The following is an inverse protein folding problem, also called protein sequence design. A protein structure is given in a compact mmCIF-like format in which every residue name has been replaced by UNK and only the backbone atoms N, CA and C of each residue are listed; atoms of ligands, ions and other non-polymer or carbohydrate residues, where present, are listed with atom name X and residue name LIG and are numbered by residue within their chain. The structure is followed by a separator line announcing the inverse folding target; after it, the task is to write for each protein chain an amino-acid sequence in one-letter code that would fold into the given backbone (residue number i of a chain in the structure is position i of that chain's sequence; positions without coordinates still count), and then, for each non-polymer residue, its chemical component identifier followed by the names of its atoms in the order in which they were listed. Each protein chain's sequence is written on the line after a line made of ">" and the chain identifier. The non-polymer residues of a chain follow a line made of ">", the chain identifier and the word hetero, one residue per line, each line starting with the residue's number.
data_IF_561180612076
#
_entry.id   IF_561180612076
#
_cell.length_a   1.000
_cell.length_b   1.000
_cell.length_c   1.000
_cell.angle_alpha   90.00
_cell.angle_beta   90.00
_cell.angle_gamma   90.00
#
_symmetry.space_group_name_H-M   'P 1'
#
loop_
_entity.id
_entity.type
_entity.pdbx_description
1 polymer ?
#
# COMPACT_ATOMS: atom_id res chain seq x y z
N UNK A 1 -2.49 -5.88 6.16
CA UNK A 1 -3.09 -5.13 5.72
C UNK A 1 -3.55 -4.25 4.25
N UNK A 2 -2.30 -4.15 3.60
CA UNK A 2 -2.10 -3.99 2.33
C UNK A 2 -1.99 -4.85 1.05
N UNK A 3 -2.52 -5.91 1.07
CA UNK A 3 -1.94 -7.20 0.11
C UNK A 3 -2.82 -7.24 -0.58
N UNK A 4 -4.22 -7.67 0.47
CA UNK A 4 -5.42 -7.89 0.19
C UNK A 4 -5.96 -7.35 -1.02
N UNK A 5 -6.68 -8.27 -1.92
CA UNK A 5 -6.87 -6.88 -3.37
C UNK A 5 -5.80 -7.56 -4.65
N UNK A 6 -4.60 -7.32 -4.38
CA UNK A 6 -3.37 -7.74 -5.69
C UNK A 6 -2.25 -8.45 -5.24
N UNK A 7 -2.40 -9.02 -3.91
CA UNK A 7 -1.52 -10.43 -3.81
C UNK A 7 -2.56 -11.74 -3.24
N UNK A 8 -1.86 -12.67 -4.44
CA UNK A 8 -2.73 -14.05 -4.24
C UNK A 8 -2.37 -14.86 -2.91
N UNK A 9 -3.53 -15.48 -2.52
CA UNK A 9 -3.01 -16.57 -1.27
C UNK A 9 -5.03 -16.62 -0.67
N UNK A 10 -4.76 -17.90 -0.80
CA UNK A 10 -6.23 -18.57 0.06
C UNK A 10 -5.99 -18.41 1.69
N UNK A 11 -6.90 -17.38 1.93
CA UNK A 11 -7.52 -16.94 3.19
C UNK A 11 -7.23 -18.52 4.20
N UNK A 12 -8.00 -19.54 3.88
CA UNK A 12 -7.77 -20.52 4.72
C UNK A 12 -6.73 -21.26 4.70
N UNK A 13 -5.67 -21.32 4.04
CA UNK A 13 -4.62 -21.92 4.04
C UNK A 13 -3.09 -20.81 4.50
N UNK A 14 -3.51 -19.62 5.09
CA UNK A 14 -2.05 -18.93 5.65
C UNK A 14 -2.68 -18.41 6.90
N UNK A 15 -4.40 -18.27 7.46
CA UNK A 15 -4.72 -17.70 8.58
C UNK A 15 -6.28 -17.93 9.23
N UNK A 16 -6.53 -18.01 10.44
CA UNK A 16 -7.33 -18.07 10.66
C UNK A 16 -8.77 -16.51 10.60
N UNK A 17 -7.65 -15.61 10.76
CA UNK A 17 -8.20 -14.38 10.79
C UNK A 17 -7.49 -13.18 9.64
N UNK A 18 -8.15 -12.93 8.95
CA UNK A 18 -7.48 -11.68 7.82
C UNK A 18 -7.88 -10.52 8.67
N UNK A 19 -6.88 -9.60 8.92
CA UNK A 19 -7.51 -8.22 8.64
C UNK A 19 -6.55 -7.44 7.23
N UNK A 20 -7.85 -6.44 6.97
CA UNK A 20 -7.72 -5.55 5.90
C UNK A 20 -7.92 -4.49 5.88
N UNK A 21 -7.87 -3.56 5.31
CA UNK A 21 -8.48 -2.19 4.84
C UNK A 21 -9.37 -1.89 3.90
N UNK A 22 -9.95 -1.17 3.49
CA UNK A 22 -10.82 -0.80 2.24
C UNK A 22 -9.93 0.08 1.29
N UNK A 23 -9.14 0.71 1.86
CA UNK A 23 -8.28 1.71 1.07
C UNK A 23 -7.23 1.74 0.25
N UNK A 24 -6.93 0.36 0.33
CA UNK A 24 -5.44 -0.36 0.30
C UNK A 24 -5.69 -0.71 -1.87
N UNK A 25 -5.30 -2.00 -1.94
CA UNK A 25 -5.18 -2.57 -2.89
C UNK A 25 -6.37 -3.40 -3.35
N UNK A 26 -7.56 -2.75 -2.55
CA UNK A 26 -8.75 -3.10 -2.96
C UNK A 26 -8.98 -1.60 -3.93
N UNK A 27 -8.40 -0.53 -3.98
CA UNK A 27 -8.54 0.86 -4.16
C UNK A 27 -10.26 1.79 -3.72
N UNK A 28 -10.55 0.95 -2.24
CA UNK A 28 -11.70 2.01 -1.93
C UNK A 28 -11.30 3.40 -1.25
N UNK A 29 -12.07 4.24 -0.79
CA UNK A 29 -11.29 5.03 0.35
C UNK A 29 -11.68 4.90 1.98
N UNK A 30 -10.90 5.63 2.68
CA UNK A 30 -11.04 5.16 3.87
C UNK A 30 -12.14 5.55 4.83
N UNK A 31 -12.20 4.29 5.86
CA UNK A 31 -13.66 4.95 6.90
C UNK A 31 -13.93 3.64 7.25
N UNK A 32 -13.69 2.16 7.06
CA UNK A 32 -13.74 1.39 7.65
C UNK A 32 -12.80 0.12 7.61
N UNK A 33 -12.35 -0.78 8.08
CA UNK A 33 -11.56 -1.98 7.95
C UNK A 33 -12.49 -3.46 7.63
N UNK A 34 -11.82 -4.63 7.34
CA UNK A 34 -12.73 -5.54 6.50
C UNK A 34 -12.12 -6.34 7.93
N UNK A 35 -12.49 -7.64 8.51
CA UNK A 35 -11.50 -9.20 9.28
C UNK A 35 -13.05 -9.99 8.45
N UNK A 36 -11.65 -11.02 8.25
CA UNK A 36 -12.23 -12.40 7.31
C UNK A 36 -12.06 -12.95 8.57
N UNK A 37 -12.77 -14.04 9.11
CA UNK A 37 -12.40 -14.93 10.24
C UNK A 37 -13.48 -16.34 9.97
N UNK A 38 -12.65 -17.69 10.23
CA UNK A 38 -13.16 -18.64 10.16
C UNK A 38 -14.24 -18.32 11.06
N UNK A 39 -15.95 -18.88 10.81
CA UNK A 39 -17.07 -18.88 11.71
C UNK A 39 -17.12 -19.32 13.00
N UNK A 40 -16.06 -20.98 12.98
CA UNK A 40 -15.97 -21.66 14.63
C UNK A 40 -15.26 -20.17 15.38
N UNK A 41 -14.49 -19.32 15.05
CA UNK A 41 -13.58 -18.72 15.77
C UNK A 41 -14.37 -18.02 16.48
N UNK A 42 -15.15 -16.71 15.40
CA UNK A 42 -15.74 -15.70 16.18
C UNK A 42 -16.83 -16.06 16.64
N UNK A 43 -17.55 -17.31 16.73
CA UNK A 43 -18.44 -18.31 17.30
C UNK A 43 -18.13 -18.67 19.35
N UNK A 44 -16.86 -18.62 19.22
CA UNK A 44 -16.00 -19.32 20.52
C UNK A 44 -15.96 -18.20 21.45
N UNK A 45 -15.52 -16.51 20.37
CA UNK A 45 -14.88 -15.46 20.50
C UNK A 45 -16.10 -14.53 21.62
N UNK A 46 -17.07 -14.85 21.65
CA UNK A 46 -18.46 -14.03 22.11
C UNK A 46 -18.28 -13.88 23.33
N UNK A 47 -18.54 -12.62 23.49
CA UNK A 47 -18.40 -11.82 25.30
C UNK A 47 -17.17 -12.06 25.77
N UNK A 48 -15.92 -12.09 24.45
CA UNK A 48 -14.76 -11.72 24.98
C UNK A 48 -13.89 -10.28 24.87
N UNK A 49 -14.66 -9.45 23.88
CA UNK A 49 -14.53 -8.35 23.86
C UNK A 49 -14.58 -7.39 25.25
N UNK A 50 -13.97 -6.55 25.99
CA UNK A 50 -14.27 -5.49 26.62
C UNK A 50 -14.93 -4.31 26.03
N UNK A 51 -14.72 -4.12 24.64
CA UNK A 51 -15.27 -2.84 24.16
C UNK A 51 -16.56 -3.58 23.30
N UNK A 52 -17.66 -2.60 23.49
CA UNK A 52 -18.84 -2.81 23.03
C UNK A 52 -18.95 -2.41 21.25
N UNK A 53 -17.94 -1.07 20.96
CA UNK A 53 -17.57 -0.78 19.80
C UNK A 53 -16.18 -1.61 18.77
N UNK A 54 -15.65 -2.42 19.39
CA UNK A 54 -14.38 -2.95 19.20
C UNK A 54 -15.39 -5.21 19.08
N UNK A 55 -16.38 -5.33 19.55
CA UNK A 55 -16.73 -6.02 19.61
C UNK A 55 -16.99 -7.23 17.82
N UNK A 56 -16.07 -7.96 17.37
CA UNK A 56 -15.85 -8.38 15.86
C UNK A 56 -17.30 -9.46 16.16
N UNK A 57 -16.94 -10.16 16.85
CA UNK A 57 -18.19 -11.87 17.08
C UNK A 57 -19.64 -10.49 17.07
N UNK A 58 -20.15 -9.61 18.35
CA UNK A 58 -21.02 -8.56 18.08
C UNK A 58 -21.74 -8.10 16.88
N UNK A 59 -20.44 -7.50 16.31
CA UNK A 59 -20.77 -6.90 15.26
C UNK A 59 -21.08 -7.82 14.16
N UNK A 60 -20.69 -9.04 13.48
CA UNK A 60 -20.74 -9.97 12.69
C UNK A 60 -21.91 -10.47 13.07
N UNK A 61 -22.70 -11.16 14.47
CA UNK A 61 -24.13 -11.51 15.17
C UNK A 61 -24.55 -10.48 14.58
N UNK A 62 -24.97 -9.36 14.52
CA UNK A 62 -25.90 -8.20 13.75
C UNK A 62 -26.33 -8.43 12.49
N UNK A 63 -25.14 -8.37 11.80
CA UNK A 63 -25.10 -8.31 10.30
C UNK A 63 -25.88 -9.37 9.86
N UNK A 64 -25.58 -10.43 10.79
CA UNK A 64 -26.17 -12.24 9.78
C UNK A 64 -27.67 -11.70 10.26
N UNK A 65 -28.09 -11.22 11.63
CA UNK A 65 -29.57 -11.41 12.11
C UNK A 65 -30.06 -10.37 11.31
N UNK A 66 -29.40 -9.20 11.30
CA UNK A 66 -30.40 -7.96 10.95
C UNK A 66 -30.00 -7.35 9.02
N UNK A 67 -30.05 -8.80 8.20
CA UNK A 67 -30.16 -8.82 6.89
C UNK A 67 -28.90 -7.52 6.54
N UNK A 68 -27.89 -7.57 7.08
CA UNK A 68 -26.43 -7.23 6.78
C UNK A 68 -26.27 -5.20 7.82
N UNK A 69 -27.12 -5.38 8.50
CA UNK A 69 -27.77 -3.98 8.77
C UNK A 69 -26.35 -4.02 10.39
N UNK A 70 -25.70 -3.08 10.00
CA UNK A 70 -24.54 -2.49 10.78
C UNK A 70 -25.03 -2.24 12.58
N UNK A 71 -24.62 -2.76 13.44
CA UNK A 71 -24.99 -2.37 15.21
C UNK A 71 -24.75 -0.75 15.92
N UNK A 72 -24.21 -0.13 14.88
CA UNK A 72 -23.68 1.75 14.97
C UNK A 72 -23.97 1.94 13.40
N UNK A 73 -24.07 2.95 13.51
CA UNK A 73 -24.10 3.62 12.36
C UNK A 73 -23.06 3.63 11.35
N UNK A 74 -22.83 3.05 10.17
CA UNK A 74 -21.65 2.92 8.98
C UNK A 74 -21.49 3.73 8.30
N UNK A 75 -20.42 3.92 8.07
CA UNK A 75 -19.98 5.03 7.27
C UNK A 75 -20.84 4.86 5.71
N UNK A 76 -21.98 4.72 4.73
CA UNK A 76 -22.43 4.51 4.61
C UNK A 76 -21.32 4.69 3.04
N UNK A 77 -20.97 6.37 2.96
CA UNK A 77 -20.61 6.64 1.96
C UNK A 77 -19.33 5.80 1.19
N UNK A 78 -18.35 5.57 2.54
CA UNK A 78 -17.07 4.25 2.32
C UNK A 78 -17.54 3.25 1.86
N UNK A 79 -18.50 2.31 2.21
CA UNK A 79 -19.33 1.26 1.67
C UNK A 79 -19.37 1.24 0.72
N UNK A 80 -20.15 2.38 -0.21
CA UNK A 80 -21.04 2.09 -1.47
C UNK A 80 -19.36 2.78 -2.33
N UNK A 81 -18.67 3.76 -2.06
CA UNK A 81 -17.16 3.63 -2.57
C UNK A 81 -16.78 2.27 -3.05
N UNK A 82 -16.74 1.84 -1.41
CA UNK A 82 -16.25 0.70 -1.61
C UNK A 82 -16.58 -0.78 -2.70
N UNK A 83 -17.92 -0.48 -2.87
CA UNK A 83 -18.78 -1.32 -3.30
C UNK A 83 -18.32 -1.06 -5.16
N UNK A 84 -18.31 0.20 -5.39
CA UNK A 84 -18.04 0.09 -6.58
C UNK A 84 -16.05 -0.09 -6.59
N UNK A 85 -15.42 0.05 -5.91
CA UNK A 85 -14.16 -0.12 -6.03
C UNK A 85 -13.60 -1.56 -6.23
N UNK A 86 -14.90 -2.68 -5.59
CA UNK A 86 -14.85 -4.15 -6.19
C UNK A 86 -15.07 -4.03 -7.47
N UNK A 87 -16.20 -3.48 -8.27
CA UNK A 87 -16.94 -3.58 -9.74
C UNK A 87 -15.55 -3.24 -10.28
N UNK A 88 -14.80 -2.29 -9.98
CA UNK A 88 -13.68 -1.93 -10.77
C UNK A 88 -12.74 -2.56 -10.70
N UNK A 89 -12.57 -3.35 -9.45
CA UNK A 89 -11.20 -4.79 -8.95
C UNK A 89 -11.75 -6.07 -10.03
N UNK A 90 -12.99 -6.30 -10.28
CA UNK A 90 -13.39 -7.43 -11.26
C UNK A 90 -13.20 -7.09 -12.23
N UNK A 91 -13.52 -5.77 -13.12
CA UNK A 91 -13.34 -5.68 -14.43
C UNK A 91 -11.97 -5.27 -14.70
N UNK A 92 -10.97 -4.77 -14.03
CA UNK A 92 -9.43 -4.90 -14.41
C UNK A 92 -9.35 -6.69 -14.59
N UNK A 93 -10.08 -7.79 -13.76
CA UNK A 93 -9.36 -9.19 -14.21
C UNK A 93 -8.95 -9.59 -12.70
N UNK A 94 -9.25 -8.52 -11.57
CA UNK A 94 -9.20 -8.87 -10.65
C UNK A 94 -8.08 -9.36 -9.91
N UNK A 95 -7.65 -10.27 -8.54
CA UNK A 95 -6.25 -9.92 -7.82
C UNK A 95 -5.17 -10.43 -9.18
N UNK A 96 -5.05 -11.21 -9.80
CA UNK A 96 -4.09 -11.48 -10.61
C UNK A 96 -3.81 -10.22 -11.88
N UNK A 97 -4.70 -9.63 -12.25
CA UNK A 97 -4.42 -8.62 -13.28
C UNK A 97 -4.05 -7.11 -12.51
N UNK A 98 -4.57 -7.17 -11.38
CA UNK A 98 -3.98 -6.24 -10.78
C UNK A 98 -2.51 -6.36 -9.71
N UNK A 99 -1.93 -7.39 -9.47
CA UNK A 99 -1.00 -8.13 -9.28
C UNK A 99 0.15 -7.72 -10.02
N UNK A 100 -0.05 -8.29 -11.56
CA UNK A 100 0.99 -8.07 -12.58
C UNK A 100 0.94 -6.27 -12.83
N UNK A 101 0.00 -5.57 -12.69
CA UNK A 101 0.21 -4.24 -13.25
C UNK A 101 1.03 -3.61 -11.97
N UNK A 102 0.52 -4.19 -10.89
CA UNK A 102 1.59 -3.30 -9.91
C UNK A 102 3.20 -4.10 -9.82
N UNK A 103 3.18 -4.83 -10.24
CA UNK A 103 5.16 -5.67 -10.16
C UNK A 103 5.12 -5.10 -11.04
N UNK A 104 4.91 -4.83 -12.39
CA UNK A 104 5.45 -4.37 -13.63
C UNK A 104 5.68 -2.76 -13.43
N UNK A 105 4.80 -2.27 -12.68
CA UNK A 105 5.21 -0.84 -12.30
C UNK A 105 6.49 -0.18 -11.07
N UNK A 106 6.41 -1.16 -10.10
CA UNK A 106 7.41 -1.67 -9.36
C UNK A 106 8.48 -1.72 -9.71
N UNK A 107 8.76 -2.34 -10.79
CA UNK A 107 9.98 -3.66 -11.29
C UNK A 107 10.46 -2.08 -12.04
N UNK A 108 9.45 -1.29 -12.72
CA UNK A 108 10.21 -0.14 -13.95
C UNK A 108 10.89 1.12 -12.54
N UNK A 109 10.15 1.20 -11.64
CA UNK A 109 10.36 2.17 -10.41
C UNK A 109 11.64 1.78 -9.87
N UNK A 110 11.93 0.99 -9.64
CA UNK A 110 13.32 0.28 -8.77
C UNK A 110 14.29 0.19 -9.58
N UNK A 111 14.26 -0.41 -11.28
CA UNK A 111 15.31 -0.27 -11.74
C UNK A 111 16.10 0.73 -12.58
N UNK A 112 15.10 1.88 -12.76
CA UNK A 112 14.94 3.25 -12.69
C UNK A 112 15.88 3.98 -11.34
N UNK A 113 15.37 3.79 -10.02
CA UNK A 113 15.67 4.50 -9.66
C UNK A 113 17.30 4.27 -8.54
N UNK A 114 17.72 2.77 -8.70
CA UNK A 114 18.79 2.14 -8.22
C UNK A 114 19.85 2.47 -9.48
N UNK A 115 19.35 1.87 -10.91
CA UNK A 115 19.98 1.37 -12.23
C UNK A 115 20.64 3.06 -12.84
N UNK A 116 19.60 4.18 -12.84
CA UNK A 116 19.71 5.07 -13.31
C UNK A 116 19.98 6.52 -12.69
N UNK A 117 19.57 6.27 -11.24
CA UNK A 117 19.68 7.65 -9.97
C UNK A 117 20.71 7.19 -8.99
N UNK A 118 20.89 5.60 -8.83
CA UNK A 118 22.11 5.34 -7.96
C UNK A 118 21.72 4.99 -6.45
N UNK A 119 20.40 4.92 -6.35
CA UNK A 119 19.64 4.98 -4.99
C UNK A 119 19.76 3.57 -4.57
N UNK A 120 19.48 3.01 -3.23
CA UNK A 120 19.48 1.55 -2.86
C UNK A 120 18.39 1.60 -1.99
N UNK A 121 18.15 -0.06 -2.27
CA UNK A 121 17.13 -0.45 -1.84
C UNK A 121 17.78 -0.55 -0.55
N UNK A 122 16.35 -0.65 0.64
CA UNK A 122 16.46 -0.71 1.82
C UNK A 122 16.28 -2.16 2.02
N UNK A 123 15.51 -3.18 1.70
CA UNK A 123 15.31 -4.46 1.17
C UNK A 123 15.48 -5.35 0.19
N UNK A 124 16.12 -6.71 0.65
CA UNK A 124 17.22 -7.16 -0.60
C UNK A 124 15.79 -8.02 -1.43
N UNK A 125 15.48 -8.04 -2.35
CA UNK A 125 14.73 -8.18 -3.46
C UNK A 125 14.46 -9.79 -3.79
N UNK A 126 15.52 -10.33 -3.39
CA UNK A 126 15.41 -11.72 -3.36
C UNK A 126 14.52 -12.17 -2.37
N UNK A 127 14.64 -11.71 -0.85
CA UNK A 127 13.68 -11.83 0.21
C UNK A 127 12.03 -11.89 -0.33
N UNK A 128 11.57 -13.27 0.50
CA UNK A 128 10.18 -13.28 0.28
C UNK A 128 9.17 -11.75 1.19
N UNK A 129 9.99 -11.03 2.05
CA UNK A 129 9.66 -9.90 3.07
C UNK A 129 9.64 -8.80 1.91
N UNK A 130 10.09 -9.17 0.77
CA UNK A 130 10.23 -8.03 -0.33
C UNK A 130 8.78 -7.85 -1.09
N UNK A 131 7.96 -6.94 -0.86
CA UNK A 131 6.57 -6.50 -1.85
C UNK A 131 6.56 -5.41 -2.72
N UNK A 132 5.55 -5.77 -3.73
CA UNK A 132 5.25 -4.75 -4.96
C UNK A 132 4.55 -3.79 -4.45
N UNK A 133 3.79 -3.71 -3.56
CA UNK A 133 2.80 -2.66 -3.26
C UNK A 133 3.52 -1.08 -2.85
N UNK A 134 4.70 -1.18 -2.20
CA UNK A 134 5.66 0.06 -1.86
C UNK A 134 6.86 -0.68 -1.58
N UNK A 135 7.58 0.27 -2.42
CA UNK A 135 9.23 0.14 -2.14
C UNK A 135 9.70 1.28 -1.27
N UNK A 136 10.86 0.58 -0.05
CA UNK A 136 11.64 1.47 0.66
C UNK A 136 13.49 1.72 0.03
N UNK A 137 13.55 2.94 -0.39
CA UNK A 137 14.75 3.49 -0.48
C UNK A 137 15.79 3.94 0.54
N UNK A 138 17.14 3.84 0.85
CA UNK A 138 17.82 3.98 2.13
C UNK A 138 17.67 5.50 1.03
N UNK A 139 17.66 6.66 2.61
CA UNK A 139 18.09 8.46 2.62
C UNK A 139 19.76 8.20 1.82
N UNK A 140 20.06 8.76 1.16
CA UNK A 140 21.43 9.09 -0.07
C UNK A 140 21.92 9.61 1.55
N UNK A 141 23.66 9.32 1.73
CA UNK A 141 24.32 10.41 2.85
C UNK A 141 25.42 11.10 2.31
N UNK A 142 24.37 12.07 1.28
CA UNK A 142 25.68 13.10 -0.05
C UNK A 142 25.84 14.18 0.28
N UNK A 143 25.74 14.98 0.27
CA UNK A 143 25.78 16.73 0.03
C UNK A 143 24.99 17.07 -0.62
N UNK A 144 24.20 17.99 -0.05
CA UNK A 144 22.87 18.38 -0.84
C UNK A 144 21.32 17.72 -0.85
N UNK A 145 21.32 16.56 -0.40
CA UNK A 145 20.88 15.55 -0.02
C UNK A 145 19.66 16.15 1.25
N UNK A 146 18.53 16.26 0.73
CA UNK A 146 17.06 16.55 1.75
C UNK A 146 15.91 15.87 1.34
N UNK A 147 15.55 14.63 2.13
CA UNK A 147 14.24 14.14 1.73
C UNK A 147 13.32 15.56 1.54
N UNK A 148 13.22 16.31 2.56
CA UNK A 148 11.84 17.48 2.42
C UNK A 148 11.64 18.06 1.21
N UNK A 149 13.27 18.27 1.02
CA UNK A 149 13.54 19.24 -0.37
C UNK A 149 12.81 18.57 -1.61
N UNK A 150 13.40 17.16 -2.03
CA UNK A 150 13.46 16.20 -2.83
C UNK A 150 11.59 15.86 -2.92
N UNK A 151 11.07 15.94 -1.56
CA UNK A 151 9.65 15.89 -1.50
C UNK A 151 8.57 17.16 -2.20
N UNK A 152 9.31 18.43 -1.61
CA UNK A 152 8.27 19.67 -1.88
C UNK A 152 8.82 19.74 -3.45
N UNK A 153 9.58 19.48 -3.84
CA UNK A 153 10.21 19.70 -5.49
C UNK A 153 9.16 19.16 -6.04
N UNK A 154 9.14 17.15 -5.58
CA UNK A 154 8.54 16.20 -6.87
C UNK A 154 7.31 16.69 -6.21
N UNK A 155 6.31 17.31 -4.82
CA UNK A 155 4.95 17.60 -5.08
C UNK A 155 4.33 19.11 -6.04
N UNK A 156 5.64 19.91 -6.12
CA UNK A 156 5.41 20.83 -6.74
C UNK A 156 5.40 20.53 -8.90
N UNK A 157 5.98 19.49 -8.94
CA UNK A 157 5.41 18.38 -10.07
C UNK A 157 4.63 17.78 -9.87
N UNK A 158 3.58 17.81 -9.34
CA UNK A 158 2.51 17.23 -8.96
C UNK A 158 2.71 15.65 -8.28
N UNK A 159 3.58 15.18 -7.86
CA UNK A 159 3.96 13.62 -7.02
C UNK A 159 4.14 13.52 -5.56
N UNK A 160 3.54 12.90 -4.67
CA UNK A 160 3.41 12.99 -3.78
C UNK A 160 3.76 11.38 -3.31
N UNK A 161 5.19 11.71 -3.00
CA UNK A 161 5.95 10.34 -1.98
C UNK A 161 6.19 10.15 -0.64
N UNK A 162 6.37 9.03 0.12
CA UNK A 162 6.61 9.40 1.48
C UNK A 162 7.82 9.25 2.38
N UNK A 163 7.92 9.57 3.60
CA UNK A 163 8.84 9.19 3.97
C UNK A 163 8.89 7.95 4.73
N UNK A 164 10.07 7.67 5.18
CA UNK A 164 10.19 6.19 5.50
C UNK A 164 9.94 6.18 7.20
N UNK A 165 9.62 5.13 8.10
CA UNK A 165 9.07 4.90 9.20
C UNK A 165 10.17 3.80 9.84
N UNK A 166 11.33 3.57 9.20
CA UNK A 166 11.75 2.41 9.77
C UNK A 166 12.88 2.74 10.91
N UNK A 167 12.57 2.18 12.03
CA UNK A 167 13.32 2.45 13.20
C UNK A 167 15.00 2.59 13.52
N UNK A 168 15.50 2.24 12.26
CA UNK A 168 16.56 1.69 12.38
C UNK A 168 17.54 2.28 11.17
N UNK A 169 17.10 2.58 10.51
CA UNK A 169 17.63 3.64 8.82
C UNK A 169 16.84 4.53 8.96
N UNK A 170 17.03 5.41 8.21
CA UNK A 170 16.85 6.47 7.33
C UNK A 170 16.51 6.06 6.04
N UNK A 171 15.31 6.64 5.69
CA UNK A 171 14.59 6.29 4.39
C UNK A 171 13.81 6.74 3.89
N UNK A 172 13.10 6.36 2.70
CA UNK A 172 11.95 7.00 1.78
C UNK A 172 11.29 5.92 1.12
N UNK A 173 10.21 6.00 0.96
CA UNK A 173 9.19 5.23 -0.02
C UNK A 173 8.53 5.73 -0.83
N UNK A 174 8.31 4.56 -2.23
CA UNK A 174 7.69 5.30 -3.71
C UNK A 174 6.63 3.85 -3.31
N UNK A 175 4.97 4.40 -3.55
CA UNK A 175 3.91 3.56 -3.64
C UNK A 175 3.86 3.43 -5.18
N UNK A 176 3.45 1.70 -5.13
CA UNK A 176 2.74 1.54 -6.55
C UNK A 176 1.63 1.19 -6.66
N UNK A 177 0.57 1.59 -5.56
CA UNK A 177 -0.61 1.09 -5.09
C UNK A 177 -1.95 2.31 -5.83
N UNK A 178 -3.07 1.31 -6.08
CA UNK A 178 -3.99 2.90 -6.55
C UNK A 178 -4.05 3.01 -7.98
N UNK A 179 -4.61 4.37 -8.25
CA UNK A 179 -4.78 4.70 -9.80
C UNK A 179 -3.96 5.20 -10.25
N UNK A 180 -2.65 4.48 -10.40
CA UNK A 180 -1.48 4.67 -11.41
C UNK A 180 -1.39 3.69 -12.29
N UNK A 181 -0.66 4.02 -13.62
CA UNK A 181 -0.46 3.21 -14.39
C UNK A 181 0.98 3.36 -14.85
N UNK A 182 1.53 3.11 -15.75
CA UNK A 182 3.37 2.86 -16.34
C UNK A 182 3.35 4.35 -16.83
N UNK A 183 2.27 5.20 -17.61
CA UNK A 183 2.85 6.23 -17.64
C UNK A 183 3.30 7.31 -16.87
N UNK A 184 2.19 6.95 -15.16
CA UNK A 184 2.60 7.89 -14.37
C UNK A 184 4.10 7.80 -13.59
N UNK A 185 4.31 6.52 -14.04
CA UNK A 185 5.36 5.51 -13.42
C UNK A 185 6.26 6.03 -13.93
N UNK A 186 6.48 6.24 -15.71
CA UNK A 186 7.75 7.56 -16.34
C UNK A 186 7.69 8.46 -16.02
N UNK A 187 6.39 9.10 -15.70
CA UNK A 187 6.85 10.71 -15.48
C UNK A 187 7.05 10.86 -14.30
N UNK A 188 7.42 10.20 -13.04
CA UNK A 188 7.51 10.30 -11.97
C UNK A 188 9.22 9.35 -12.18
N UNK A 189 9.47 9.21 -12.56
CA UNK A 189 11.08 8.79 -12.83
C UNK A 189 11.42 10.36 -13.50
N UNK A 190 11.21 10.51 -14.57
CA UNK A 190 11.84 11.46 -15.14
C UNK A 190 11.77 13.32 -14.13
N UNK A 191 10.84 13.53 -13.42
CA UNK A 191 10.21 14.46 -12.52
C UNK A 191 11.89 14.02 -11.37
N UNK A 192 12.19 12.85 -11.05
CA UNK A 192 13.18 12.53 -10.34
C UNK A 192 14.70 12.68 -10.62
N UNK A 193 14.67 12.34 -11.91
CA UNK A 193 15.66 13.06 -12.80
C UNK A 193 15.81 14.41 -12.71
N UNK A 194 14.73 14.63 -12.87
CA UNK A 194 14.93 16.10 -12.66
C UNK A 194 15.13 17.22 -11.57
N UNK A 195 14.60 16.62 -10.39
CA UNK A 195 14.81 17.25 -9.42
C UNK A 195 15.92 17.07 -8.95
N UNK A 196 17.09 16.07 -8.79
CA UNK A 196 18.33 15.71 -8.67
C UNK A 196 18.59 16.64 -9.16
N UNK A 197 18.80 16.56 -10.51
CA UNK A 197 19.65 17.63 -11.19
C UNK A 197 19.50 19.37 -10.52
N UNK A 198 18.61 19.69 -10.20
CA UNK A 198 18.13 20.60 -9.30
C UNK A 198 18.46 20.91 -8.12
N UNK A 199 18.43 19.83 -7.19
CA UNK A 199 18.75 19.82 -6.15
C UNK A 199 20.81 19.61 -5.95
N UNK A 200 21.27 19.69 -7.05
CA UNK A 200 22.93 19.10 -7.62
C UNK A 200 23.36 17.76 -6.50
N UNK A 201 22.35 17.22 -6.50
CA UNK A 201 22.40 16.06 -5.79
C UNK A 201 23.10 14.61 -7.24
N UNK A 202 24.19 14.13 -6.91
CA UNK A 202 24.45 12.62 -7.80
C UNK A 202 25.01 11.54 -6.42
N UNK A 203 24.79 10.76 -6.94
CA UNK A 203 24.88 9.31 -5.74
C UNK A 203 25.49 8.27 -7.16
N UNK A 204 26.33 8.52 -8.27
CA UNK A 204 26.70 7.28 -8.39
C UNK A 204 28.33 7.71 -8.58
N UNK A 205 28.76 9.19 -8.55
CA UNK A 205 30.43 9.88 -8.59
C UNK A 205 30.65 9.69 -7.31
N UNK A 206 30.16 9.25 -6.38
CA UNK A 206 30.48 8.71 -5.24
C UNK A 206 31.58 7.44 -5.17
N UNK A 207 32.67 7.61 -5.05
CA UNK A 207 33.54 6.70 -4.66
C UNK A 207 33.39 5.35 -3.71
N UNK A 208 32.84 4.29 -3.93
CA UNK A 208 32.42 3.13 -3.39
C UNK A 208 34.02 2.61 -3.35
#
# INVERSE_FOLDING_TARGET
>A
MSSFGAVDFSVPDVCDILVTSANKCIQGVPGFSLVLARRALLERCRGWSPSYTLDVSMQWDGLEKNGGQFSQTPPVQAIVAFRQALLEHEQEGGVTARAKRYMEMNRYIVDRMTGEYGFELFLDPTRPSYGFVITAFRSPQVPNWSFNEFYDRLKDEGFVIYPGKASFADTFRIGTLGDIHMPDCVALMDAVGNVLKRMNVSLKDVDR
#
